data_IF_440234237369
#
_entry.id   IF_440234237369
#
_cell.length_a   1.000
_cell.length_b   1.000
_cell.length_c   1.000
_cell.angle_alpha   90.00
_cell.angle_beta   90.00
_cell.angle_gamma   90.00
#
_symmetry.space_group_name_H-M   'P 1'
#
loop_
_entity.id
_entity.type
_entity.pdbx_description
1 polymer ?
#
# COMPACT_ATOMS: atom_id res chain seq x y z
N UNK A 1 15.60 -10.53 -8.99
CA UNK A 1 14.70 -11.60 -7.83
C UNK A 1 13.66 -10.30 -7.11
N UNK A 2 12.57 -10.61 -6.98
CA UNK A 2 11.50 -9.68 -6.60
C UNK A 2 11.52 -9.79 -4.97
N UNK A 3 12.22 -9.02 -4.55
CA UNK A 3 12.38 -9.55 -2.42
C UNK A 3 10.92 -8.93 -2.44
N UNK A 4 10.02 -10.23 -1.86
CA UNK A 4 8.81 -9.59 -1.13
C UNK A 4 9.09 -9.20 0.42
N UNK A 5 9.57 -8.12 0.49
CA UNK A 5 9.62 -7.45 2.14
C UNK A 5 8.44 -7.59 2.43
N UNK A 6 8.13 -8.03 4.05
CA UNK A 6 6.40 -7.76 4.69
C UNK A 6 6.52 -5.96 4.82
N UNK A 7 4.87 -5.86 4.19
CA UNK A 7 4.75 -4.44 4.68
C UNK A 7 5.42 -4.02 5.77
N UNK A 8 5.96 -2.79 5.63
CA UNK A 8 6.36 -2.09 7.19
C UNK A 8 5.59 -1.44 7.34
N UNK A 9 5.28 -0.58 8.68
CA UNK A 9 4.32 0.46 9.07
C UNK A 9 4.37 1.84 8.11
N UNK A 10 5.42 1.94 8.06
CA UNK A 10 5.65 3.27 7.21
C UNK A 10 4.70 3.43 5.76
N UNK A 11 4.92 2.08 4.30
CA UNK A 11 4.38 1.44 3.68
C UNK A 11 3.01 1.25 3.41
N UNK A 12 2.94 0.47 5.09
CA UNK A 12 1.23 0.04 5.31
C UNK A 12 0.39 1.78 5.34
N UNK A 13 0.97 2.53 6.48
CA UNK A 13 0.28 4.07 6.38
C UNK A 13 0.25 4.94 4.91
N UNK A 14 1.25 5.05 4.22
CA UNK A 14 1.10 5.63 2.77
C UNK A 14 0.30 4.86 1.96
N UNK A 15 0.20 3.61 2.17
CA UNK A 15 -1.08 2.69 0.91
C UNK A 15 -2.60 3.28 1.77
N UNK A 16 -2.66 2.99 2.68
CA UNK A 16 -3.86 3.28 3.59
C UNK A 16 -4.29 4.89 3.13
N UNK A 17 -3.06 5.56 3.31
CA UNK A 17 -3.78 7.24 3.28
C UNK A 17 -4.08 7.29 1.57
N UNK A 18 -3.27 6.75 0.20
CA UNK A 18 -3.44 6.69 -0.86
C UNK A 18 -4.89 6.03 -1.31
N UNK A 19 -5.38 5.10 -0.33
CA UNK A 19 -7.12 4.55 -0.84
C UNK A 19 -8.11 5.79 -0.08
N UNK A 20 -7.64 5.95 1.02
CA UNK A 20 -8.41 7.07 1.45
C UNK A 20 -8.54 7.85 0.78
N UNK A 21 -7.23 8.68 0.15
CA UNK A 21 -7.63 9.55 -0.91
C UNK A 21 -8.59 9.34 -1.87
N UNK A 22 -8.53 8.43 -2.41
CA UNK A 22 -9.12 7.72 -3.70
C UNK A 22 -10.70 7.17 -3.41
N UNK A 23 -11.14 7.36 -1.78
CA UNK A 23 -12.64 6.84 -1.70
C UNK A 23 -12.67 8.32 -1.33
N UNK A 24 -12.14 9.30 -0.89
CA UNK A 24 -12.52 10.86 -0.40
C UNK A 24 -12.89 11.30 -2.14
N UNK A 25 -11.97 11.67 -3.19
CA UNK A 25 -12.55 11.70 -4.12
C UNK A 25 -13.11 11.20 -5.27
N UNK A 26 -13.75 10.30 -5.28
CA UNK A 26 -14.17 9.58 -6.20
C UNK A 26 -15.25 8.58 -5.92
N UNK A 27 -15.70 8.88 -4.25
CA UNK A 27 -16.78 8.11 -3.74
C UNK A 27 -16.70 6.10 -4.13
N UNK A 28 -15.39 5.97 -4.24
CA UNK A 28 -15.31 4.47 -4.69
C UNK A 28 -15.72 3.28 -3.37
N UNK A 29 -16.83 2.72 -3.69
CA UNK A 29 -17.62 1.58 -2.97
C UNK A 29 -16.20 0.37 -2.77
N UNK A 30 -15.13 0.40 -3.55
CA UNK A 30 -14.35 -1.00 -3.26
C UNK A 30 -13.01 -0.56 -2.10
N UNK A 31 -12.81 0.57 -2.64
CA UNK A 31 -11.45 1.61 -1.75
C UNK A 31 -12.77 1.57 -0.63
N UNK A 32 -13.85 2.01 -0.15
CA UNK A 32 -14.65 1.86 1.44
C UNK A 32 -14.53 0.46 1.60
N UNK A 33 -14.42 -0.60 0.92
CA UNK A 33 -14.80 -1.75 1.61
C UNK A 33 -13.20 -2.37 1.98
N UNK A 34 -12.14 -1.49 1.32
CA UNK A 34 -11.08 -2.28 2.09
C UNK A 34 -10.52 -1.60 3.28
N UNK A 35 -10.93 -0.20 3.22
CA UNK A 35 -10.37 0.83 4.03
C UNK A 35 -11.37 0.24 5.48
N UNK A 36 -12.50 -0.64 5.42
CA UNK A 36 -13.26 -0.83 6.22
C UNK A 36 -12.85 -2.45 7.14
N UNK A 37 -11.84 -3.22 5.94
CA UNK A 37 -11.29 -4.33 6.31
C UNK A 37 -10.26 -4.71 6.27
N UNK A 38 -9.54 -3.45 6.31
CA UNK A 38 -7.97 -3.45 6.35
C UNK A 38 -6.96 -4.12 7.08
N UNK A 39 -7.09 -4.98 7.96
CA UNK A 39 -6.32 -5.95 8.38
C UNK A 39 -6.42 -7.03 7.41
N UNK A 40 -7.70 -7.23 7.10
CA UNK A 40 -7.49 -8.23 6.16
C UNK A 40 -7.13 -8.60 4.54
N UNK A 41 -7.65 -7.01 4.29
CA UNK A 41 -7.10 -6.81 2.88
C UNK A 41 -6.18 -6.58 2.68
N UNK A 42 -5.24 -6.14 3.83
CA UNK A 42 -3.77 -5.85 3.29
C UNK A 42 -3.04 -7.08 2.96
N UNK A 43 -3.66 -7.88 3.74
CA UNK A 43 -2.94 -9.29 2.54
C UNK A 43 -3.05 -9.94 1.44
N UNK A 44 -3.99 -9.04 0.55
CA UNK A 44 -3.95 -9.04 -0.72
C UNK A 44 -2.88 -7.80 -1.55
N UNK A 45 -2.15 -7.37 -0.84
CA UNK A 45 -1.71 -6.50 -1.15
C UNK A 45 -0.27 -6.92 -1.18
N UNK A 46 0.52 -6.80 -2.62
CA UNK A 46 2.17 -7.04 -2.46
C UNK A 46 2.60 -5.31 -2.74
N UNK A 47 3.83 -5.76 -2.22
CA UNK A 47 4.91 -4.25 -2.32
C UNK A 47 5.71 -4.53 -3.46
N UNK A 48 5.81 -3.79 -4.62
CA UNK A 48 6.43 -3.97 -5.61
C UNK A 48 7.28 -2.69 -5.66
N UNK A 49 8.87 -2.33 -5.05
CA UNK A 49 9.89 -1.61 -5.30
C UNK A 49 10.66 -2.08 -6.48
N UNK A 50 11.30 -1.84 -7.11
CA UNK A 50 12.47 -1.81 -8.46
C UNK A 50 13.23 -1.71 -7.40
N UNK A 51 14.21 -2.65 -8.01
CA UNK A 51 15.32 -2.92 -6.80
C UNK A 51 16.80 -1.76 -7.43
N UNK A 52 16.49 -0.95 -7.91
CA UNK A 52 17.58 0.16 -8.61
C UNK A 52 16.62 1.40 -7.77
N UNK A 53 15.73 1.26 -7.08
CA UNK A 53 15.15 2.36 -6.46
C UNK A 53 15.14 2.24 -5.25
N UNK A 54 15.72 0.72 -4.42
CA UNK A 54 16.36 0.55 -3.16
C UNK A 54 17.50 1.01 -2.94
N UNK A 55 18.67 1.34 -4.03
CA UNK A 55 19.55 1.89 -3.98
C UNK A 55 19.77 2.98 -3.93
N UNK A 56 18.65 3.62 -4.20
CA UNK A 56 18.62 5.52 -4.42
C UNK A 56 17.82 5.98 -3.00
N UNK A 57 17.45 4.83 -2.29
CA UNK A 57 16.74 5.25 -0.96
C UNK A 57 17.78 5.38 -0.12
N UNK A 58 18.49 4.62 -0.26
CA UNK A 58 20.05 4.45 0.44
C UNK A 58 20.73 5.40 0.95
N UNK A 59 21.01 6.28 0.09
CA UNK A 59 21.96 7.46 0.37
C UNK A 59 21.63 9.22 0.77
#
# INVERSE_FOLDING_TARGET
MLDLDPFNETYENELKYYIQNHYDLTGSQIAKRILSDWTNALNDFVLVIPTEYKHALQK
#
